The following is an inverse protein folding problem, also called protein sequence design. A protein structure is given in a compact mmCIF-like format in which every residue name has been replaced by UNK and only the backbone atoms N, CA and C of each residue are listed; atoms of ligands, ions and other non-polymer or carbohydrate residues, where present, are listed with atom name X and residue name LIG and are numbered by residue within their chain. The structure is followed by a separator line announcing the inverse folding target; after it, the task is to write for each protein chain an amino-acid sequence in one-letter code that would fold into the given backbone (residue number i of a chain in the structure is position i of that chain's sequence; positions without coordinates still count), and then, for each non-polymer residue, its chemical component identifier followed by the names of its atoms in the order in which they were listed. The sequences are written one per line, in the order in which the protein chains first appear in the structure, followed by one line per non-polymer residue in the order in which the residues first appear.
data_IF_685839744159
#
_entry.id   IF_685839744159
#
_cell.length_a   1.000
_cell.length_b   1.000
_cell.length_c   1.000
_cell.angle_alpha   90.00
_cell.angle_beta   90.00
_cell.angle_gamma   90.00
#
_symmetry.space_group_name_H-M   'P 1'
#
loop_
_entity.id
_entity.type
_entity.pdbx_description
1 polymer ?
#
# COMPACT_ATOMS: atom_id res chain seq x y z
N UNK A 1 3.05 30.69 24.42
CA UNK A 1 2.32 30.02 23.23
C UNK A 1 3.33 29.43 21.92
N UNK A 2 3.21 28.00 21.60
CA UNK A 2 4.05 27.60 20.41
C UNK A 2 4.51 26.00 20.87
N UNK A 3 3.56 24.83 20.08
CA UNK A 3 3.21 24.77 19.11
C UNK A 3 2.29 23.75 18.93
N UNK A 4 0.86 23.65 18.60
CA UNK A 4 -0.30 22.97 17.64
C UNK A 4 0.87 22.44 16.58
N UNK A 5 1.80 21.36 16.93
CA UNK A 5 2.39 20.50 15.87
C UNK A 5 1.30 20.14 15.38
N UNK A 6 0.52 20.27 14.15
CA UNK A 6 -0.33 20.10 13.58
C UNK A 6 -0.17 18.46 13.00
N UNK A 7 -0.64 17.35 14.09
CA UNK A 7 -0.85 16.38 13.83
C UNK A 7 -1.74 15.80 12.88
N UNK A 8 -1.28 16.04 11.28
CA UNK A 8 -2.37 15.32 10.31
C UNK A 8 -3.02 14.03 10.81
N UNK A 9 -4.03 13.77 10.95
CA UNK A 9 -4.36 13.01 11.66
C UNK A 9 -4.37 11.97 10.73
N UNK A 10 -3.28 10.70 10.47
CA UNK A 10 -3.28 9.61 10.27
C UNK A 10 -4.41 8.69 9.89
N UNK A 11 -5.48 8.18 8.74
CA UNK A 11 -6.32 7.88 8.57
C UNK A 11 -6.27 6.42 9.26
N UNK A 12 -7.14 6.30 10.11
CA UNK A 12 -7.02 4.83 10.87
C UNK A 12 -7.91 3.94 9.84
N UNK A 13 -7.55 2.83 8.87
CA UNK A 13 -7.83 1.95 8.34
C UNK A 13 -8.03 0.43 8.72
N UNK A 14 -8.95 -0.31 8.61
CA UNK A 14 -8.96 -1.70 9.45
C UNK A 14 -8.24 -2.74 7.87
N UNK A 15 -7.69 -3.76 8.10
CA UNK A 15 -7.35 -4.44 7.01
C UNK A 15 -8.44 -5.00 6.50
N UNK A 16 -8.29 -5.59 5.16
CA UNK A 16 -8.90 -6.08 4.26
C UNK A 16 -8.40 -8.00 4.22
N UNK A 17 -8.85 -9.11 5.08
CA UNK A 17 -8.36 -10.13 5.28
C UNK A 17 -8.72 -11.26 4.68
N UNK A 18 -9.82 -10.58 3.86
CA UNK A 18 -10.64 -12.24 3.49
C UNK A 18 -10.22 -12.13 1.89
N UNK A 19 -10.01 -13.71 1.41
CA UNK A 19 -9.13 -14.23 0.03
C UNK A 19 -10.29 -13.41 -0.79
N UNK A 20 -11.30 -13.52 -0.96
CA UNK A 20 -12.33 -13.34 -1.70
C UNK A 20 -12.01 -11.34 -2.17
N UNK A 21 -12.28 -10.75 -1.21
CA UNK A 21 -12.17 -9.32 -0.94
C UNK A 21 -11.04 -8.95 -1.51
N UNK A 22 -9.88 -9.45 -1.18
CA UNK A 22 -8.67 -8.95 -1.30
C UNK A 22 -8.45 -9.17 -3.15
N UNK A 23 -8.83 -10.46 -3.48
CA UNK A 23 -8.85 -10.73 -5.01
C UNK A 23 -9.65 -9.59 -5.96
N UNK A 24 -10.87 -9.61 -5.15
CA UNK A 24 -11.66 -8.37 -6.12
C UNK A 24 -11.27 -7.15 -5.75
N UNK A 25 -10.35 -6.72 -5.20
CA UNK A 25 -9.70 -5.43 -5.01
C UNK A 25 -8.81 -5.60 -5.92
N UNK A 26 -7.72 -6.21 -5.86
CA UNK A 26 -6.82 -5.93 -6.60
C UNK A 26 -7.03 -6.36 -8.43
N UNK A 27 -8.13 -6.92 -8.72
CA UNK A 27 -8.86 -6.76 -9.95
C UNK A 27 -8.78 -5.25 -10.31
N UNK A 28 -10.08 -4.87 -9.41
CA UNK A 28 -10.37 -3.82 -9.78
C UNK A 28 -9.42 -2.68 -9.90
N UNK A 29 -8.33 -3.09 -9.05
CA UNK A 29 -7.30 -1.87 -9.07
C UNK A 29 -6.22 -1.93 -10.36
N UNK A 30 -6.14 -3.50 -10.55
CA UNK A 30 -5.15 -3.55 -11.73
C UNK A 30 -5.80 -2.96 -13.07
N UNK A 31 -7.55 -3.19 -13.15
CA UNK A 31 -8.17 -2.99 -14.59
C UNK A 31 -8.36 -1.48 -14.60
N UNK A 32 -8.47 -0.78 -13.63
CA UNK A 32 -8.49 0.89 -13.52
C UNK A 32 -7.01 1.04 -13.82
N UNK A 33 -5.63 0.93 -13.51
CA UNK A 33 -4.14 1.14 -13.51
C UNK A 33 -4.07 0.87 -15.74
N UNK A 34 -5.20 -0.26 -16.05
CA UNK A 34 -4.35 -1.11 -17.54
C UNK A 34 -5.33 0.21 -18.43
N UNK A 35 -6.18 0.90 -17.85
CA UNK A 35 -7.00 1.79 -18.60
C UNK A 35 -6.18 2.77 -19.41
N UNK A 36 -5.14 3.60 -17.99
CA UNK A 36 -4.02 4.33 -18.38
C UNK A 36 -2.83 4.33 -19.12
N UNK A 37 -2.54 4.59 -19.64
CA UNK A 37 -1.15 4.98 -20.95
C UNK A 37 -0.27 4.71 -19.94
N UNK A 38 0.06 5.63 -18.80
CA UNK A 38 1.28 5.61 -17.79
C UNK A 38 1.59 4.27 -17.49
N UNK A 39 0.64 3.43 -17.33
CA UNK A 39 0.71 2.17 -17.03
C UNK A 39 0.64 0.92 -17.64
N UNK A 40 0.99 1.28 -19.07
CA UNK A 40 1.02 0.35 -20.05
C UNK A 40 1.21 -1.20 -20.11
N UNK A 41 2.00 -1.49 -18.96
CA UNK A 41 2.99 -2.48 -18.54
C UNK A 41 2.15 -3.25 -18.02
N UNK A 42 1.28 -2.59 -17.38
CA UNK A 42 0.30 -3.09 -16.33
C UNK A 42 -1.07 -4.39 -17.62
N UNK A 43 -1.12 -3.49 -18.27
CA UNK A 43 -2.02 -4.09 -19.51
C UNK A 43 -1.36 -5.74 -20.20
N UNK A 44 -0.71 -6.05 -20.34
CA UNK A 44 0.37 -7.06 -20.69
C UNK A 44 0.04 -8.07 -19.38
N UNK A 45 -0.33 -7.96 -18.62
CA UNK A 45 -0.40 -8.98 -17.31
C UNK A 45 -2.00 -8.93 -16.95
N UNK A 46 -3.17 -8.42 -17.58
CA UNK A 46 -4.66 -8.07 -17.94
C UNK A 46 -5.33 -9.38 -18.44
N UNK A 47 -3.81 -9.92 -19.82
CA UNK A 47 -5.17 -11.58 -20.03
C UNK A 47 -5.24 -12.42 -18.96
N UNK A 48 -6.55 -13.15 -18.86
CA UNK A 48 -6.41 -14.06 -18.27
C UNK A 48 -5.34 -15.18 -17.94
N UNK A 49 -5.03 -14.98 -16.65
CA UNK A 49 -3.89 -15.15 -16.47
C UNK A 49 -3.28 -15.37 -14.81
N UNK A 50 -2.33 -16.44 -14.69
CA UNK A 50 -2.37 -15.87 -13.09
C UNK A 50 -1.82 -14.43 -12.03
N UNK A 51 -1.82 -13.45 -12.85
CA UNK A 51 -1.70 -12.19 -12.48
C UNK A 51 -3.21 -11.54 -11.10
N UNK A 52 -4.07 -12.37 -11.30
CA UNK A 52 -5.74 -11.44 -11.32
C UNK A 52 -6.10 -12.60 -10.22
N UNK A 53 -5.15 -14.06 -10.05
CA UNK A 53 -5.90 -15.05 -9.39
C UNK A 53 -4.74 -14.85 -8.13
N UNK A 54 -4.69 -15.48 -6.86
CA UNK A 54 -3.92 -15.52 -5.78
C UNK A 54 -2.77 -16.55 -6.26
N UNK A 55 -1.65 -16.42 -5.83
CA UNK A 55 -0.77 -17.70 -6.22
C UNK A 55 -0.64 -18.24 -4.41
N UNK A 56 -1.29 -19.62 -4.83
CA UNK A 56 -1.00 -20.15 -3.70
C UNK A 56 0.21 -20.72 -3.08
N UNK A 57 0.90 -19.86 -2.22
CA UNK A 57 2.37 -20.38 -1.38
C UNK A 57 2.20 -20.68 -0.13
N UNK A 58 3.45 -21.48 -0.36
CA UNK A 58 4.08 -22.38 1.17
C UNK A 58 3.14 -21.01 2.50
N UNK A 59 1.86 -21.78 2.98
CA UNK A 59 1.59 -21.45 4.19
C UNK A 59 0.22 -19.83 4.00
N UNK A 60 0.26 -19.52 2.54
CA UNK A 60 -0.73 -18.54 2.75
C UNK A 60 -0.93 -18.77 1.08
N UNK A 61 -1.87 -17.40 0.86
CA UNK A 61 -2.05 -16.79 -0.98
C UNK A 61 -1.54 -15.25 -0.35
N UNK A 62 -0.86 -14.95 -1.78
CA UNK A 62 -0.20 -13.87 -2.38
C UNK A 62 -0.44 -13.58 -3.64
N UNK A 63 -0.57 -12.45 -3.85
CA UNK A 63 -0.90 -11.88 -5.20
C UNK A 63 0.35 -10.21 -5.15
N UNK A 64 0.88 -10.05 -6.31
CA UNK A 64 1.90 -9.77 -6.83
C UNK A 64 1.95 -8.55 -7.69
N UNK A 65 2.22 -7.56 -7.52
CA UNK A 65 2.28 -6.41 -9.34
C UNK A 65 3.58 -5.65 -8.54
N UNK A 66 4.52 -5.42 -10.18
CA UNK A 66 5.48 -4.88 -9.99
C UNK A 66 5.03 -3.48 -10.73
N UNK A 67 4.69 -2.16 -10.21
CA UNK A 67 4.14 -0.92 -10.67
C UNK A 67 5.35 -0.35 -11.48
N UNK A 68 6.05 -0.51 -12.89
CA UNK A 68 6.70 0.64 -13.38
C UNK A 68 5.92 1.73 -14.42
N UNK A 69 5.45 2.49 -13.77
CA UNK A 69 5.12 3.82 -14.65
C UNK A 69 5.67 4.58 -15.30
N UNK A 70 4.95 4.87 -16.08
CA UNK A 70 6.33 5.51 -17.38
C UNK A 70 6.44 7.21 -16.88
N UNK A 71 7.41 7.68 -16.63
CA UNK A 71 8.38 9.02 -16.35
C UNK A 71 8.81 9.02 -14.95
N UNK A 72 8.56 7.98 -14.08
CA UNK A 72 9.16 7.77 -12.63
C UNK A 72 10.51 6.54 -13.05
N UNK A 73 11.51 7.00 -12.19
CA UNK A 73 12.71 7.04 -11.95
C UNK A 73 12.92 4.91 -11.80
N UNK A 74 11.78 4.35 -11.38
CA UNK A 74 12.00 3.06 -10.26
C UNK A 74 10.46 2.44 -10.52
N UNK A 75 10.88 0.86 -10.45
CA UNK A 75 9.50 0.24 -10.37
C UNK A 75 9.11 0.24 -9.00
N UNK A 76 8.22 -0.03 -8.27
CA UNK A 76 7.75 0.12 -7.09
C UNK A 76 6.98 -1.69 -6.91
N UNK A 77 7.59 -2.61 -5.96
CA UNK A 77 7.07 -3.84 -5.49
C UNK A 77 5.50 -3.38 -4.93
N UNK A 78 4.68 -4.16 -4.68
CA UNK A 78 3.37 -4.35 -4.45
C UNK A 78 3.34 -5.64 -4.39
N UNK A 79 3.27 -6.41 -3.26
CA UNK A 79 2.72 -7.71 -2.57
C UNK A 79 2.00 -7.86 -1.25
N UNK A 80 0.67 -8.33 -1.22
CA UNK A 80 -0.20 -8.50 -0.16
C UNK A 80 -0.48 -10.33 0.14
N UNK A 81 -0.53 -10.42 0.97
CA UNK A 81 -0.16 -11.91 1.31
C UNK A 81 -1.38 -12.11 2.61
N UNK A 82 -1.85 -12.67 2.43
CA UNK A 82 -2.26 -13.54 3.43
C UNK A 82 -1.74 -14.94 3.58
N UNK A 83 -1.58 -15.71 5.31
CA UNK A 83 -1.66 -16.57 6.11
C UNK A 83 -2.13 -17.47 5.87
N UNK A 84 -2.26 -18.49 5.21
CA UNK A 84 -3.15 -19.90 5.64
C UNK A 84 -3.39 -20.23 7.06
N UNK A 85 -4.21 -19.62 7.91
CA UNK A 85 -4.26 -20.45 9.04
C UNK A 85 -5.29 -20.65 9.58
N UNK A 86 -6.22 -20.85 8.78
CA UNK A 86 -7.85 -21.95 9.16
C UNK A 86 -8.84 -21.02 7.82
N UNK A 87 -9.85 -21.82 7.30
CA UNK A 87 -10.66 -22.01 6.28
C UNK A 87 -11.57 -20.41 6.40
N UNK A 88 -11.56 -19.93 7.84
CA UNK A 88 -12.49 -18.71 8.06
C UNK A 88 -11.12 -17.90 8.66
N UNK A 89 -10.67 -17.63 8.66
CA UNK A 89 -9.03 -16.69 9.23
C UNK A 89 -7.88 -16.96 8.66
N UNK A 90 -7.89 -15.76 7.72
CA UNK A 90 -6.68 -15.54 6.76
C UNK A 90 -6.05 -13.79 6.63
N UNK A 91 -5.18 -13.75 8.17
CA UNK A 91 -4.76 -12.65 8.51
C UNK A 91 -4.33 -12.11 7.76
N UNK A 92 -3.41 -10.88 7.40
CA UNK A 92 -2.68 -10.14 6.96
C UNK A 92 -1.15 -10.61 6.96
N UNK A 93 -0.35 -11.07 6.52
CA UNK A 93 1.11 -11.35 6.58
C UNK A 93 1.82 -10.08 6.96
N UNK A 94 2.00 -9.53 8.33
CA UNK A 94 2.29 -8.16 8.71
C UNK A 94 3.32 -7.95 8.26
N UNK A 95 4.16 -8.65 7.90
CA UNK A 95 5.89 -8.57 6.74
C UNK A 95 5.41 -8.18 6.00
N UNK A 96 4.27 -8.06 4.84
CA UNK A 96 4.27 -7.58 3.96
C UNK A 96 4.13 -6.21 3.44
N UNK A 97 4.69 -5.81 1.86
CA UNK A 97 4.85 -4.46 1.85
C UNK A 97 3.77 -3.65 1.50
N UNK A 98 2.90 -4.35 0.82
CA UNK A 98 1.43 -3.82 0.57
C UNK A 98 0.16 -4.05 1.38
N UNK A 99 -0.70 -3.87 1.12
CA UNK A 99 -2.23 -4.24 1.77
C UNK A 99 -3.32 -4.19 1.42
N UNK A 100 -4.49 -4.49 1.25
CA UNK A 100 -5.64 -2.85 1.50
C UNK A 100 -6.30 -2.43 2.77
N UNK A 101 -6.80 -1.92 3.33
CA UNK A 101 -7.14 -1.27 4.55
C UNK A 101 -9.07 -0.78 4.15
N UNK A 102 -9.37 -0.85 4.84
CA UNK A 102 -10.83 0.17 4.89
C UNK A 102 -11.44 0.86 5.97
N UNK A 103 -11.81 1.93 6.03
CA UNK A 103 -12.20 3.17 6.72
C UNK A 103 -13.33 2.59 7.44
N UNK A 104 -12.47 3.21 8.49
CA UNK A 104 -13.93 2.75 9.86
C UNK A 104 -15.45 3.93 9.51
N UNK A 105 -14.88 4.33 9.13
CA UNK A 105 -15.95 5.83 9.42
C UNK A 105 -17.12 6.27 7.70
N UNK A 106 -16.61 5.52 6.52
CA UNK A 106 -17.47 5.79 5.43
C UNK A 106 -17.27 4.14 4.63
N UNK A 107 -16.13 3.59 5.34
CA UNK A 107 -15.98 1.86 4.22
C UNK A 107 -15.41 2.44 3.44
N UNK A 108 -15.03 3.18 3.04
CA UNK A 108 -13.91 3.56 1.55
C UNK A 108 -12.84 2.85 1.92
N UNK A 109 -12.58 1.78 0.66
CA UNK A 109 -11.23 0.97 0.27
C UNK A 109 -10.00 1.36 -0.08
N UNK A 110 -8.59 1.27 0.90
CA UNK A 110 -7.69 2.28 0.30
C UNK A 110 -6.68 0.66 -0.63
N UNK A 111 -5.88 1.01 -1.29
CA UNK A 111 -4.22 0.49 -1.92
C UNK A 111 -3.50 1.03 -1.02
N UNK A 112 -3.03 0.73 0.11
CA UNK A 112 -1.75 0.58 0.60
C UNK A 112 -0.69 0.15 0.16
N UNK A 113 0.78 1.35 0.45
CA UNK A 113 1.88 0.69 0.28
C UNK A 113 2.90 0.82 1.81
N UNK A 114 3.53 -0.03 2.97
CA UNK A 114 4.21 0.66 3.77
C UNK A 114 5.79 1.46 3.45
N UNK A 115 5.66 2.67 4.44
CA UNK A 115 6.75 3.38 4.17
C UNK A 115 8.31 2.61 4.39
N UNK A 116 7.83 1.80 4.99
CA UNK A 116 9.44 1.26 5.59
C UNK A 116 9.70 0.03 4.46
N UNK A 117 11.12 0.28 3.39
CA UNK A 117 11.89 -0.90 2.46
C UNK A 117 13.28 -0.58 3.11
N UNK A 118 12.83 -1.62 4.50
CA UNK A 118 14.42 -1.42 4.64
C UNK A 118 16.04 -1.76 4.35
N UNK A 119 15.50 -1.64 2.98
CA UNK A 119 16.91 -1.26 1.88
C UNK A 119 16.82 -0.17 1.15
N UNK A 120 15.75 0.34 1.02
CA UNK A 120 15.64 1.45 0.01
C UNK A 120 15.07 2.96 0.62
N UNK A 121 14.77 3.02 2.01
CA UNK A 121 14.40 4.29 3.00
C UNK A 121 14.93 4.35 4.14
N UNK A 122 16.05 4.96 3.86
CA UNK A 122 17.20 5.12 4.98
C UNK A 122 17.66 3.91 5.23
N UNK A 123 18.38 3.80 6.90
CA UNK A 123 18.97 2.97 7.66
C UNK A 123 17.65 2.88 9.26
N UNK A 124 16.63 3.78 8.96
CA UNK A 124 15.93 3.87 9.86
C UNK A 124 14.17 4.12 9.53
N UNK A 125 13.44 3.63 10.15
CA UNK A 125 11.73 3.30 9.72
C UNK A 125 11.75 5.53 9.98
N UNK A 126 10.84 5.58 8.88
CA UNK A 126 10.52 7.14 9.21
C UNK A 126 9.25 7.58 9.77
N UNK A 127 8.69 7.86 11.05
CA UNK A 127 7.73 8.79 11.86
C UNK A 127 7.03 9.60 11.03
N UNK A 128 5.46 9.24 11.29
CA UNK A 128 4.73 10.38 10.73
C UNK A 128 5.52 11.86 10.73
N UNK A 129 6.11 12.42 11.52
CA UNK A 129 6.33 13.50 11.41
C UNK A 129 8.10 14.02 10.93
N UNK A 130 8.29 12.42 10.58
CA UNK A 130 9.53 12.39 9.32
C UNK A 130 9.13 13.02 8.00
N UNK A 131 7.89 12.15 7.68
CA UNK A 131 7.80 12.10 6.48
C UNK A 131 6.81 13.20 6.26
N UNK A 132 6.23 14.02 7.15
CA UNK A 132 5.49 15.61 7.06
C UNK A 132 6.60 16.09 6.54
N UNK A 133 7.80 16.29 7.30
CA UNK A 133 9.11 17.01 7.07
C UNK A 133 9.70 16.73 5.32
N UNK A 134 9.30 15.94 4.77
CA UNK A 134 9.46 15.57 3.49
C UNK A 134 8.27 15.90 2.57
N UNK A 135 7.38 16.98 2.97
CA UNK A 135 6.04 16.95 2.48
C UNK A 135 5.36 15.61 1.87
N UNK A 136 5.33 14.64 2.49
CA UNK A 136 5.01 13.42 1.97
C UNK A 136 3.50 12.86 1.61
N UNK A 137 3.26 12.26 0.60
CA UNK A 137 1.48 12.19 0.38
C UNK A 137 1.02 11.50 1.49
N UNK A 138 -0.76 11.38 1.37
CA UNK A 138 -1.13 11.18 2.52
C UNK A 138 -0.44 9.81 3.17
N UNK A 139 -1.19 9.26 4.21
CA UNK A 139 -0.44 8.44 5.02
C UNK A 139 -1.62 8.00 6.00
N UNK A 140 -1.61 6.59 6.37
CA UNK A 140 -2.61 5.98 6.94
C UNK A 140 -1.53 4.56 8.06
N UNK A 141 -2.63 4.75 8.85
CA UNK A 141 -2.34 3.37 10.06
C UNK A 141 -3.26 2.13 9.89
N UNK A 142 -2.46 1.21 9.81
CA UNK A 142 -3.51 -0.62 9.76
C UNK A 142 -3.88 -0.66 10.95
N UNK A 143 -5.16 -0.32 11.51
CA UNK A 143 -4.98 -0.95 13.11
C UNK A 143 -5.66 -2.49 12.84
N UNK A 144 -4.65 -3.59 13.18
CA UNK A 144 -5.01 -4.70 13.67
C UNK A 144 -5.63 -4.94 15.22
N UNK A 145 -6.15 -5.64 15.39
CA UNK A 145 -6.73 -6.44 16.34
C UNK A 145 -5.17 -6.48 17.84
N UNK A 146 -5.42 -6.34 19.16
CA UNK A 146 -4.06 -6.45 20.51
C UNK A 146 -4.16 -8.07 19.77
N UNK A 147 -2.59 -8.60 19.61
CA UNK A 147 -2.35 -9.78 19.69
C UNK A 147 -1.00 -10.02 20.49
N UNK A 148 -1.40 -11.03 21.23
CA UNK A 148 0.39 -11.51 21.68
C UNK A 148 1.49 -11.56 20.81
N UNK A 149 2.68 -11.22 20.41
CA UNK A 149 2.97 -10.16 21.35
C UNK A 149 3.42 -8.74 20.57
N UNK A 150 2.72 -8.97 19.54
CA UNK A 150 2.55 -7.56 18.83
C UNK A 150 1.49 -6.31 19.54
N UNK A 151 1.53 -5.59 20.39
CA UNK A 151 1.17 -4.73 21.20
C UNK A 151 -0.01 -3.90 20.09
N UNK A 152 0.17 -3.84 18.54
CA UNK A 152 -0.43 -3.28 17.50
C UNK A 152 0.08 -1.76 17.34
N UNK A 153 1.17 -1.87 17.19
CA UNK A 153 2.19 -0.57 16.52
C UNK A 153 2.12 -0.71 15.31
N UNK A 154 0.91 0.13 14.72
CA UNK A 154 0.33 0.35 13.95
C UNK A 154 1.63 0.67 12.68
N UNK A 155 1.91 -0.11 10.88
CA UNK A 155 2.54 0.47 10.37
C UNK A 155 2.27 1.13 9.62
N UNK A 156 3.15 2.72 9.61
CA UNK A 156 2.83 3.80 8.32
C UNK A 156 3.08 3.09 7.14
N UNK A 157 1.77 3.47 6.97
CA UNK A 157 1.39 3.04 5.02
C UNK A 157 1.52 4.32 4.54
N UNK A 158 1.75 4.55 3.11
CA UNK A 158 1.26 5.42 2.06
C UNK A 158 -0.21 4.99 1.47
N UNK A 159 -1.08 5.81 1.71
CA UNK A 159 -1.97 5.83 0.60
C UNK A 159 -1.97 5.65 -0.54
N UNK A 160 -2.18 4.70 -1.29
CA UNK A 160 -1.65 4.59 -3.15
C UNK A 160 -2.70 5.08 -3.92
N UNK A 161 -3.92 5.04 -3.65
CA UNK A 161 -5.50 5.03 -4.05
C UNK A 161 -6.38 4.92 -3.16
N UNK A 162 -7.75 5.37 -3.00
CA UNK A 162 -9.17 5.14 -2.90
C UNK A 162 -9.69 4.17 -4.01
N UNK A 163 -9.89 3.05 -3.93
CA UNK A 163 -10.76 2.14 -4.77
C UNK A 163 -12.02 2.53 -4.78
N UNK A 164 -12.79 3.39 -4.32
CA UNK A 164 -13.91 3.48 -4.41
C UNK A 164 -14.13 4.27 -5.23
N UNK A 165 -13.08 5.49 -5.54
CA UNK A 165 -13.04 6.61 -6.83
C UNK A 165 -13.26 6.03 -8.04
N UNK A 166 -13.49 6.73 -9.70
CA UNK A 166 -13.56 6.34 -10.69
C UNK A 166 -12.13 5.82 -11.14
N UNK A 167 -11.66 5.06 -11.98
CA UNK A 167 -10.56 4.37 -12.65
C UNK A 167 -9.51 5.23 -13.10
N UNK A 168 -10.12 6.17 -13.67
CA UNK A 168 -9.13 7.60 -14.08
C UNK A 168 -8.57 8.32 -12.63
N UNK A 169 -9.24 8.41 -11.63
CA UNK A 169 -9.02 9.21 -10.16
C UNK A 169 -7.65 7.87 -9.73
N UNK A 170 -8.20 6.99 -9.57
CA UNK A 170 -6.98 5.63 -9.02
C UNK A 170 -6.27 5.23 -9.81
N UNK A 171 -5.81 5.97 -11.06
CA UNK A 171 -4.83 5.66 -11.85
C UNK A 171 -4.00 7.16 -11.79
N UNK A 172 -4.33 8.13 -11.53
CA UNK A 172 -3.85 9.62 -11.35
C UNK A 172 -3.17 9.37 -9.45
N UNK A 173 -3.96 9.16 -8.97
CA UNK A 173 -3.62 9.07 -7.10
C UNK A 173 -2.55 7.83 -6.93
N UNK A 174 -2.53 6.94 -8.12
CA UNK A 174 -1.64 5.69 -7.69
C UNK A 174 -0.43 6.58 -8.04
N UNK A 175 0.28 6.88 -9.93
CA UNK A 175 1.04 7.80 -9.78
C UNK A 175 1.59 8.83 -9.20
N UNK A 176 0.55 9.69 -8.47
CA UNK A 176 1.28 10.44 -7.47
C UNK A 176 1.75 10.20 -6.56
N UNK A 177 1.46 9.09 -5.74
CA UNK A 177 1.86 8.14 -4.42
C UNK A 177 3.11 7.72 -5.10
N UNK A 178 3.62 6.80 -6.15
CA UNK A 178 4.53 6.40 -6.77
C UNK A 178 5.61 7.77 -6.59
N UNK A 179 5.43 8.63 -7.41
CA UNK A 179 6.08 10.10 -7.63
C UNK A 179 6.60 10.51 -6.47
N UNK A 180 5.87 10.48 -4.83
CA UNK A 180 5.56 11.00 -3.73
C UNK A 180 6.84 10.15 -3.05
N UNK A 181 6.59 8.47 -3.18
CA UNK A 181 7.60 7.68 -2.46
C UNK A 181 8.70 7.75 -3.13
N UNK A 182 8.97 8.13 -4.09
CA UNK A 182 10.76 8.32 -4.86
C UNK A 182 11.21 9.50 -4.21
N UNK A 183 10.46 10.70 -4.39
CA UNK A 183 11.02 11.61 -3.83
C UNK A 183 11.19 12.27 -2.14
N UNK A 184 10.53 11.47 -1.46
CA UNK A 184 10.54 10.88 0.04
C UNK A 184 11.83 10.41 0.20
N UNK A 185 12.04 8.84 -0.54
CA UNK A 185 12.61 8.13 -0.10
C UNK A 185 14.09 8.41 -0.67
N UNK A 186 13.99 9.26 -1.79
CA UNK A 186 15.38 9.97 -2.22
C UNK A 186 15.95 11.20 -1.70
N UNK A 187 15.25 12.29 -0.28
CA UNK A 187 15.23 12.44 0.35
C UNK A 187 15.74 12.22 1.34
N UNK A 188 14.85 10.97 1.88
CA UNK A 188 15.50 10.84 3.34
C UNK A 188 16.90 9.67 2.93
N UNK A 189 17.11 9.58 1.79
CA UNK A 189 19.24 8.72 2.04
C UNK A 189 19.93 9.82 2.42
N UNK A 190 19.36 10.97 1.60
CA UNK A 190 20.14 12.34 1.29
C UNK A 190 20.83 12.80 2.73
N UNK A 191 19.75 12.78 4.06
CA UNK A 191 19.62 13.50 5.26
C UNK A 191 20.38 11.75 6.08
N UNK A 192 20.56 10.99 5.11
CA UNK A 192 21.18 9.71 6.17
C UNK A 192 22.61 9.50 5.93
N UNK A 193 23.31 10.21 4.74
CA UNK A 193 24.81 10.08 4.28
C UNK A 193 25.94 11.64 5.46
#
# INVERSE_FOLDING_TARGET
MSEARLQHPLLALRPVETRTEVRALFSAWHAALAADERFAAVRKHLLPGPSAEAEEVKGGFEWRVTLRPTGLPAGLDFSIRLLDRSASYTPLDRNNQAAFGRDLTDGATYVLRQWYDSKRIGRRPLSAEALAGYDAPPSAELFHPPSHPNPGRGRLYLIVAKLTDPAGAIADQTYAALAGFHRVAGAARQDAL
#
